data_IF_281895254424
#
_entry.id   IF_281895254424
#
_cell.length_a   1.000
_cell.length_b   1.000
_cell.length_c   1.000
_cell.angle_alpha   90.00
_cell.angle_beta   90.00
_cell.angle_gamma   90.00
#
_symmetry.space_group_name_H-M   'P 1'
#
loop_
_entity.id
_entity.type
_entity.pdbx_description
1 polymer ?
#
# COMPACT_ATOMS: atom_id res chain seq x y z
N UNK A 1 -1.67 20.30 10.79
CA UNK A 1 -0.65 19.67 10.17
C UNK A 1 -1.61 18.27 9.20
N UNK A 2 -1.15 18.03 8.06
CA UNK A 2 -2.22 17.26 7.20
C UNK A 2 -0.90 15.93 7.04
N UNK A 3 -1.63 14.70 6.86
CA UNK A 3 -0.93 13.53 6.67
C UNK A 3 0.52 13.78 5.35
N UNK A 4 0.25 14.72 4.63
CA UNK A 4 1.61 14.45 3.56
C UNK A 4 2.80 15.41 4.53
N UNK A 5 1.80 16.24 4.60
CA UNK A 5 2.99 17.16 6.16
C UNK A 5 4.01 16.50 7.00
N UNK A 6 3.17 15.63 7.53
CA UNK A 6 3.46 14.42 8.50
C UNK A 6 4.73 13.77 8.19
N UNK A 7 4.36 13.00 6.84
CA UNK A 7 5.04 11.87 6.32
C UNK A 7 6.38 12.35 5.57
N UNK A 8 6.27 14.56 4.67
CA UNK A 8 7.32 14.41 4.80
C UNK A 8 8.57 14.78 5.81
N UNK A 9 8.20 15.31 6.95
CA UNK A 9 8.84 15.56 8.36
C UNK A 9 9.59 13.51 8.94
N UNK A 10 8.50 12.78 9.01
CA UNK A 10 9.22 11.42 9.19
C UNK A 10 10.30 10.77 7.99
N UNK A 11 9.54 11.05 6.97
CA UNK A 11 10.53 10.48 5.39
C UNK A 11 11.83 11.71 5.80
N UNK A 12 12.49 13.06 5.84
CA UNK A 12 13.41 13.54 6.58
C UNK A 12 14.26 12.98 7.99
N UNK A 13 13.10 12.86 8.72
CA UNK A 13 13.97 12.05 10.35
C UNK A 13 14.63 10.84 9.96
N UNK A 14 13.88 9.95 9.50
CA UNK A 14 14.22 8.37 8.83
C UNK A 14 15.21 8.63 7.98
N UNK A 15 15.25 9.53 7.14
CA UNK A 15 16.99 9.68 6.00
C UNK A 15 18.12 9.93 7.15
N UNK A 16 17.84 10.60 7.75
CA UNK A 16 18.97 11.36 9.15
C UNK A 16 18.91 10.10 9.94
N UNK A 17 18.08 9.21 10.53
CA UNK A 17 18.43 7.91 11.41
C UNK A 17 19.46 7.01 10.55
N UNK A 18 19.04 6.99 9.41
CA UNK A 18 19.78 5.69 8.15
C UNK A 18 20.98 6.21 8.53
N UNK A 19 21.20 7.13 8.37
CA UNK A 19 22.81 7.94 8.16
C UNK A 19 23.28 8.06 9.48
N UNK A 20 23.11 7.69 10.55
CA UNK A 20 23.82 7.75 11.73
C UNK A 20 23.56 6.32 12.15
N UNK A 21 22.78 5.34 11.31
CA UNK A 21 23.19 4.19 11.34
C UNK A 21 24.30 3.12 10.67
N UNK A 22 24.39 3.68 9.88
CA UNK A 22 25.57 3.75 8.75
C UNK A 22 26.76 3.99 9.62
N UNK A 23 26.68 5.35 9.74
CA UNK A 23 27.61 5.81 10.68
C UNK A 23 28.20 5.09 11.78
N UNK A 24 27.44 4.50 12.94
CA UNK A 24 27.45 3.51 13.83
C UNK A 24 28.16 2.12 13.07
N UNK A 25 27.69 1.51 12.30
CA UNK A 25 28.01 0.60 11.47
C UNK A 25 29.71 0.30 11.10
N UNK A 26 29.73 1.34 10.42
CA UNK A 26 31.44 1.77 9.79
C UNK A 26 32.30 2.60 11.36
N UNK A 27 31.79 2.55 12.30
CA UNK A 27 32.23 2.61 13.54
C UNK A 27 32.76 1.42 14.63
N UNK A 28 31.88 0.57 14.41
CA UNK A 28 31.89 -0.43 15.05
C UNK A 28 32.46 -1.17 13.90
N UNK A 29 33.04 -1.56 12.81
CA UNK A 29 33.96 -2.18 12.13
C UNK A 29 35.25 -1.86 12.47
N UNK A 30 35.75 -0.23 12.75
CA UNK A 30 36.71 -0.16 13.18
C UNK A 30 37.01 -0.13 14.80
N UNK A 31 36.04 -0.13 14.98
CA UNK A 31 36.37 -0.48 16.84
C UNK A 31 36.94 -2.26 16.85
N UNK A 32 36.19 -3.17 15.86
CA UNK A 32 36.57 -3.98 16.13
C UNK A 32 38.37 -4.11 15.23
N UNK A 33 38.54 -4.13 14.58
CA UNK A 33 40.06 -3.96 14.13
C UNK A 33 41.02 -3.21 15.27
N UNK A 34 40.82 -2.24 15.55
CA UNK A 34 41.46 -1.50 16.27
C UNK A 34 41.76 -2.33 17.79
N UNK A 35 40.65 -2.84 18.21
CA UNK A 35 40.84 -3.75 19.05
C UNK A 35 41.33 -5.37 19.13
N UNK A 36 41.24 -5.71 17.82
CA UNK A 36 41.99 -6.90 17.29
C UNK A 36 43.77 -6.67 16.96
N UNK A 37 44.09 -5.18 16.73
CA UNK A 37 45.62 -4.77 16.37
C UNK A 37 45.81 -4.04 17.74
N UNK A 38 45.25 -3.62 18.60
CA UNK A 38 45.55 -3.49 20.66
C UNK A 38 45.75 -2.20 19.99
N UNK A 39 45.82 -1.06 18.96
CA UNK A 39 45.03 0.26 19.22
C UNK A 39 44.75 1.26 19.82
N UNK A 40 44.70 1.30 21.35
CA UNK A 40 44.42 1.46 21.99
C UNK A 40 44.40 3.06 21.93
N UNK A 41 44.52 3.91 20.87
CA UNK A 41 44.53 4.95 21.06
C UNK A 41 43.44 5.73 19.98
N UNK A 42 43.36 4.58 18.81
CA UNK A 42 42.55 4.56 17.58
C UNK A 42 41.02 4.00 18.58
N UNK A 43 41.14 3.03 19.21
CA UNK A 43 40.19 2.44 20.00
C UNK A 43 39.27 3.38 20.89
N UNK A 44 39.80 4.21 21.87
CA UNK A 44 39.39 5.09 22.57
C UNK A 44 38.39 6.23 21.34
N UNK A 45 39.33 6.57 20.64
CA UNK A 45 38.71 7.49 19.82
C UNK A 45 37.52 7.48 19.07
N UNK A 46 37.34 5.92 18.47
CA UNK A 46 36.49 5.48 17.73
C UNK A 46 35.32 5.38 18.44
N UNK A 47 35.31 4.97 20.23
CA UNK A 47 34.49 4.25 20.82
C UNK A 47 33.60 5.98 21.67
N UNK A 48 34.85 7.07 21.78
CA UNK A 48 33.83 8.34 21.64
C UNK A 48 33.32 8.87 20.84
N UNK A 49 33.50 8.25 19.71
CA UNK A 49 32.80 9.52 18.59
C UNK A 49 31.10 8.35 18.30
N UNK A 50 31.78 6.80 18.44
CA UNK A 50 30.28 5.97 18.42
C UNK A 50 29.04 6.58 19.60
N UNK A 51 29.95 6.84 20.83
CA UNK A 51 28.97 6.86 22.19
C UNK A 51 28.30 8.45 22.04
N UNK A 52 28.91 9.26 20.76
CA UNK A 52 28.18 10.35 20.20
C UNK A 52 27.35 10.14 19.78
N UNK A 53 27.56 9.73 18.21
CA UNK A 53 26.27 9.12 17.50
C UNK A 53 25.17 8.08 18.17
N UNK A 54 25.56 7.53 19.32
CA UNK A 54 24.72 6.80 19.73
C UNK A 54 23.13 8.14 20.70
N UNK A 55 24.06 9.04 21.05
CA UNK A 55 22.76 10.32 21.89
C UNK A 55 22.39 10.87 20.72
N UNK A 56 22.96 11.12 19.46
CA UNK A 56 22.45 11.79 18.49
C UNK A 56 20.71 10.87 17.85
N UNK A 57 21.54 9.72 17.93
CA UNK A 57 20.25 8.66 17.45
C UNK A 57 19.19 8.36 18.55
N UNK A 58 19.48 8.35 19.83
CA UNK A 58 18.36 8.93 21.02
C UNK A 58 17.42 9.97 20.75
N UNK A 59 18.36 11.30 20.58
CA UNK A 59 17.58 12.26 19.81
C UNK A 59 16.65 12.50 18.96
N UNK A 60 16.90 11.83 17.78
CA UNK A 60 16.65 11.16 16.59
C UNK A 60 14.98 10.68 16.94
N UNK A 61 15.46 9.70 17.58
CA UNK A 61 13.56 8.59 18.19
C UNK A 61 12.97 9.64 18.78
N UNK A 62 13.70 10.27 19.45
CA UNK A 62 12.50 11.09 20.64
C UNK A 62 11.92 12.22 19.64
N UNK A 63 12.32 12.87 18.42
CA UNK A 63 12.09 13.90 17.79
C UNK A 63 10.67 13.10 17.02
N UNK A 64 10.69 11.92 16.39
CA UNK A 64 10.30 10.93 15.73
C UNK A 64 8.88 11.07 16.75
N UNK A 65 8.95 10.06 17.70
CA UNK A 65 7.86 9.73 19.02
C UNK A 65 7.24 11.56 18.94
N UNK A 66 7.92 12.35 19.39
CA UNK A 66 6.99 13.74 19.19
C UNK A 66 6.15 13.87 18.14
N UNK A 67 6.95 13.98 16.69
CA UNK A 67 6.30 14.36 15.51
C UNK A 67 4.50 13.38 15.40
N UNK A 68 4.77 11.88 15.34
CA UNK A 68 3.67 11.13 15.60
C UNK A 68 3.02 11.29 16.46
N UNK A 69 3.52 11.56 17.91
CA UNK A 69 2.30 11.84 19.27
C UNK A 69 1.96 13.63 18.78
N UNK A 70 2.50 14.11 18.29
CA UNK A 70 1.79 15.30 18.12
C UNK A 70 0.57 15.63 17.22
N UNK A 71 0.71 14.40 16.39
CA UNK A 71 -0.58 14.38 15.14
C UNK A 71 -1.88 13.56 15.76
N UNK A 72 -2.67 14.49 15.56
CA UNK A 72 -4.20 14.04 16.20
C UNK A 72 -4.75 13.30 15.20
N UNK A 73 -5.22 12.17 14.24
CA UNK A 73 -5.26 11.54 13.68
C UNK A 73 -6.51 10.96 13.74
N UNK A 74 -7.42 11.30 15.19
CA UNK A 74 -8.43 11.13 15.03
C UNK A 74 -9.42 12.01 14.99
N UNK A 75 -8.73 13.36 15.60
CA UNK A 75 -9.72 14.55 14.97
C UNK A 75 -9.44 14.99 13.82
N UNK A 76 -8.31 14.40 12.65
CA UNK A 76 -8.01 14.37 11.52
C UNK A 76 -8.98 13.91 10.38
N UNK A 77 -9.58 12.11 10.98
CA UNK A 77 -10.66 11.55 10.45
C UNK A 77 -11.39 12.25 10.86
N UNK A 78 -12.28 12.61 12.26
CA UNK A 78 -13.56 13.04 12.58
C UNK A 78 -14.05 14.55 11.82
N UNK A 79 -13.10 15.62 11.66
CA UNK A 79 -13.53 16.82 10.72
C UNK A 79 -13.36 16.59 9.43
N UNK A 80 -13.25 15.63 8.54
CA UNK A 80 -13.25 14.90 7.28
C UNK A 80 -11.83 15.74 6.39
N UNK A 81 -11.34 15.89 7.17
CA UNK A 81 -9.49 16.28 6.54
C UNK A 81 -9.13 15.23 5.58
N UNK A 82 -9.08 13.99 6.62
CA UNK A 82 -8.68 13.27 5.90
C UNK A 82 -9.21 12.32 4.31
N UNK A 83 -10.86 12.90 4.08
CA UNK A 83 -11.61 12.47 3.11
C UNK A 83 -11.65 13.40 1.80
N UNK A 84 -11.32 14.49 3.06
CA UNK A 84 -10.81 15.91 1.68
C UNK A 84 -9.33 15.72 1.03
N UNK A 85 -8.49 15.11 1.21
CA UNK A 85 -7.44 15.31 1.09
C UNK A 85 -7.39 13.77 0.33
N UNK A 86 -8.20 12.85 0.81
CA UNK A 86 -8.29 11.43 -0.01
C UNK A 86 -8.64 11.62 -1.69
N UNK A 87 -9.45 12.57 -1.75
CA UNK A 87 -10.28 13.33 -2.75
C UNK A 87 -9.66 14.34 -3.26
N UNK A 88 -8.38 15.01 -2.97
CA UNK A 88 -7.83 15.82 -3.69
C UNK A 88 -6.59 14.76 -4.06
N UNK A 89 -5.91 13.74 -3.56
CA UNK A 89 -5.11 12.70 -4.24
C UNK A 89 -5.89 11.94 -5.24
N UNK A 90 -7.06 11.61 -5.69
CA UNK A 90 -7.69 10.98 -6.16
C UNK A 90 -7.66 12.03 -7.99
N UNK A 91 -8.09 13.24 -7.54
CA UNK A 91 -7.98 14.33 -8.89
C UNK A 91 -6.76 14.09 -9.08
N UNK A 92 -5.40 14.35 -8.38
CA UNK A 92 -4.24 15.00 -9.20
C UNK A 92 -4.06 13.23 -9.91
N UNK A 93 -4.11 11.55 -9.33
CA UNK A 93 -3.71 10.48 -9.88
C UNK A 93 -5.08 10.27 -11.31
N UNK A 94 -5.88 11.26 -11.24
CA UNK A 94 -6.61 10.88 -12.39
C UNK A 94 -7.71 9.94 -12.01
N UNK A 95 -7.55 9.36 -10.46
CA UNK A 95 -9.02 8.29 -10.07
C UNK A 95 -10.45 9.20 -10.26
N UNK A 96 -11.39 8.26 -11.12
CA UNK A 96 -12.44 8.83 -10.87
C UNK A 96 -13.21 8.32 -9.67
N UNK A 97 -14.01 9.37 -9.30
CA UNK A 97 -14.70 9.02 -7.94
C UNK A 97 -16.30 9.69 -7.83
N UNK A 98 -16.90 8.57 -7.71
CA UNK A 98 -18.32 8.84 -7.05
C UNK A 98 -18.96 8.04 -5.55
N UNK A 99 -20.09 8.67 -5.36
CA UNK A 99 -20.67 8.29 -4.25
C UNK A 99 -20.24 9.74 -3.15
N UNK A 100 -20.82 9.66 -2.32
CA UNK A 100 -20.34 10.56 -1.08
C UNK A 100 -19.55 9.30 0.30
N UNK A 101 -19.47 10.58 0.97
CA UNK A 101 -18.98 10.25 2.28
C UNK A 101 -20.29 9.53 3.52
N UNK A 102 -19.92 8.40 3.70
CA UNK A 102 -18.65 7.34 4.44
C UNK A 102 -18.08 6.58 3.11
N UNK A 103 -18.86 6.67 1.71
CA UNK A 103 -18.62 5.38 1.03
C UNK A 103 -18.32 5.88 -0.51
N UNK A 104 -16.95 5.14 -1.22
CA UNK A 104 -17.38 5.86 -2.85
C UNK A 104 -16.75 5.02 -3.02
N UNK A 105 -16.76 4.99 -4.73
CA UNK A 105 -16.63 3.74 -5.59
C UNK A 105 -15.46 4.49 -6.46
N UNK A 106 -14.76 4.18 -6.65
CA UNK A 106 -13.29 4.20 -7.31
C UNK A 106 -12.99 3.12 -8.44
N UNK A 107 -13.96 2.91 -9.48
CA UNK A 107 -14.22 1.65 -10.25
C UNK A 107 -12.71 0.74 -10.28
N UNK A 108 -12.86 -0.27 -9.97
CA UNK A 108 -13.65 -1.39 -9.71
C UNK A 108 -14.12 -1.36 -8.06
N UNK A 109 -13.41 -0.91 -7.78
CA UNK A 109 -13.37 -0.98 -6.43
C UNK A 109 -14.53 0.33 -5.49
N UNK A 110 -14.81 -0.79 -4.07
CA UNK A 110 -16.01 0.49 -3.80
C UNK A 110 -14.76 0.51 -2.29
N UNK A 111 -14.88 1.77 -1.67
CA UNK A 111 -13.79 2.28 -0.21
C UNK A 111 -15.11 3.02 0.37
N UNK A 112 -14.53 2.29 1.70
CA UNK A 112 -15.29 3.27 3.22
C UNK A 112 -14.86 3.66 4.22
N UNK A 113 -14.82 4.58 4.22
CA UNK A 113 -14.00 5.28 5.65
C UNK A 113 -15.16 5.04 6.88
N UNK A 114 -14.18 4.51 7.97
CA UNK A 114 -14.25 4.45 9.27
C UNK A 114 -13.54 5.68 10.36
N UNK A 115 -14.35 7.28 10.03
CA UNK A 115 -13.49 7.81 11.17
C UNK A 115 -13.60 7.34 12.35
N UNK A 116 -13.94 6.51 13.31
CA UNK A 116 -14.12 6.36 14.39
C UNK A 116 -13.02 5.37 15.08
N UNK A 117 -12.86 4.53 14.11
CA UNK A 117 -11.50 3.65 13.72
C UNK A 117 -10.13 3.69 13.24
N UNK A 118 -10.47 5.20 12.61
CA UNK A 118 -9.89 5.83 11.57
C UNK A 118 -8.90 4.22 10.68
N UNK A 119 -10.15 3.84 9.71
CA UNK A 119 -9.72 2.61 8.62
C UNK A 119 -10.17 3.43 7.82
N UNK A 120 -9.71 2.32 6.70
CA UNK A 120 -10.64 2.74 5.56
C UNK A 120 -10.52 1.17 4.93
N UNK A 121 -11.58 1.38 4.21
CA UNK A 121 -12.03 -0.41 3.72
C UNK A 121 -12.38 -0.33 2.07
N UNK A 122 -11.06 -0.96 1.39
CA UNK A 122 -11.13 -1.04 0.14
C UNK A 122 -11.54 -2.92 -0.03
N UNK A 123 -13.13 -2.63 -0.90
CA UNK A 123 -14.08 -3.88 -0.89
C UNK A 123 -14.16 -4.26 1.03
N UNK A 124 -13.52 -5.46 1.22
CA UNK A 124 -13.41 -6.15 2.15
C UNK A 124 -12.43 -6.10 2.93
N UNK A 125 -11.08 -5.42 1.91
CA UNK A 125 -9.88 -5.59 3.04
C UNK A 125 -9.67 -3.86 3.94
N UNK A 126 -9.50 -3.96 5.03
CA UNK A 126 -9.33 -2.91 6.23
C UNK A 126 -8.08 -2.54 5.66
N UNK A 127 -7.39 -1.43 5.49
CA UNK A 127 -6.37 -0.62 5.91
C UNK A 127 -6.12 0.22 7.17
N UNK A 128 -5.96 0.26 8.35
CA UNK A 128 -5.61 0.84 9.43
C UNK A 128 -4.08 2.08 9.27
N UNK A 129 -4.90 3.36 9.56
CA UNK A 129 -4.03 4.31 9.49
C UNK A 129 -3.03 4.83 8.26
N UNK A 130 -3.74 4.38 6.74
CA UNK A 130 -3.05 4.67 5.73
C UNK A 130 -2.91 6.19 5.11
N UNK A 131 -2.00 6.92 4.53
CA UNK A 131 -1.45 7.72 4.30
C UNK A 131 -2.63 7.96 2.49
N UNK A 132 -3.44 8.82 2.34
CA UNK A 132 -4.18 9.37 1.33
C UNK A 132 -3.19 9.00 0.28
N UNK A 133 -2.51 9.95 -0.34
CA UNK A 133 -1.30 9.27 -1.48
C UNK A 133 -0.72 7.71 -1.39
N UNK A 134 -0.62 7.11 -0.60
CA UNK A 134 -0.15 5.38 -0.60
C UNK A 134 -1.55 5.06 -1.35
N UNK A 135 -2.56 5.15 -0.11
CA UNK A 135 -3.79 4.77 -0.64
C UNK A 135 -4.30 4.98 -1.99
N UNK A 136 -5.00 5.53 -2.39
CA UNK A 136 -4.67 6.17 -3.88
C UNK A 136 -3.76 5.91 -5.21
N UNK A 137 -2.49 5.84 -4.54
CA UNK A 137 -1.67 4.78 -5.54
C UNK A 137 -1.72 3.26 -5.62
N UNK A 138 -2.48 2.71 -4.77
CA UNK A 138 -2.92 1.52 -4.64
C UNK A 138 -3.62 1.23 -5.47
N UNK A 139 -4.51 1.93 -4.83
CA UNK A 139 -6.33 2.27 -6.29
C UNK A 139 -5.67 2.31 -7.63
N UNK A 140 -4.65 3.48 -8.01
CA UNK A 140 -3.87 3.25 -9.55
C UNK A 140 -3.65 2.46 -9.89
N UNK A 141 -2.70 1.80 -9.27
CA UNK A 141 -1.90 0.81 -9.55
C UNK A 141 -2.70 -0.98 -9.81
N UNK A 142 -3.79 -1.14 -8.72
CA UNK A 142 -5.24 -1.95 -9.28
C UNK A 142 -5.75 -1.61 -10.45
N UNK A 143 -6.08 -0.49 -10.71
CA UNK A 143 -6.76 0.00 -12.07
C UNK A 143 -6.14 -0.51 -13.31
N UNK A 144 -4.77 0.43 -13.30
CA UNK A 144 -3.95 0.07 -14.24
C UNK A 144 -3.55 -0.98 -14.90
N UNK A 145 -3.37 -2.20 -13.31
CA UNK A 145 -3.57 -3.58 -13.95
C UNK A 145 -4.29 -4.21 -14.70
N UNK A 146 -6.09 -3.63 -14.34
CA UNK A 146 -6.68 -4.33 -15.30
C UNK A 146 -7.13 -3.53 -16.93
N UNK A 147 -6.67 -2.29 -16.83
CA UNK A 147 -6.77 -1.47 -17.95
C UNK A 147 -5.72 -2.04 -19.08
N UNK A 148 -4.70 -1.79 -18.24
CA UNK A 148 -3.29 -1.70 -19.21
C UNK A 148 -2.75 -3.31 -19.44
N UNK A 149 -3.11 -4.21 -19.21
CA UNK A 149 -2.84 -6.08 -19.27
C UNK A 149 -3.38 -6.02 -20.58
N UNK A 150 -2.61 -7.16 -21.16
CA UNK A 150 -2.41 -7.29 -22.55
C UNK A 150 -3.69 -8.06 -22.82
N UNK A 151 -4.87 -7.21 -23.31
CA UNK A 151 -6.46 -7.53 -23.33
C UNK A 151 -5.78 -8.92 -24.80
N UNK A 152 -5.62 -9.87 -24.70
CA UNK A 152 -5.82 -11.07 -25.55
C UNK A 152 -7.44 -11.50 -26.33
N UNK A 153 -8.02 -10.69 -26.97
CA UNK A 153 -9.55 -10.54 -27.41
C UNK A 153 -9.36 -12.51 -27.92
N UNK A 154 -8.65 -12.94 -28.94
CA UNK A 154 -8.87 -14.45 -29.45
C UNK A 154 -8.42 -15.41 -27.74
N UNK A 155 -7.87 -14.95 -27.14
CA UNK A 155 -7.41 -15.97 -25.90
C UNK A 155 -8.72 -15.85 -25.00
N UNK A 156 -9.25 -14.78 -24.57
CA UNK A 156 -10.60 -14.45 -24.23
C UNK A 156 -11.99 -14.75 -24.86
N UNK A 157 -11.99 -15.16 -25.79
CA UNK A 157 -12.90 -15.73 -26.86
C UNK A 157 -13.02 -17.31 -26.64
N UNK A 158 -11.67 -17.60 -27.12
CA UNK A 158 -11.59 -18.92 -26.75
C UNK A 158 -11.96 -19.19 -24.95
N UNK A 159 -11.52 -18.96 -24.36
CA UNK A 159 -12.21 -18.79 -22.61
C UNK A 159 -13.90 -19.46 -22.77
N UNK A 160 -14.16 -17.95 -23.61
CA UNK A 160 -15.91 -18.02 -23.20
C UNK A 160 -16.35 -18.74 -24.01
N UNK A 161 -15.94 -19.47 -25.64
CA UNK A 161 -16.36 -20.60 -25.99
C UNK A 161 -16.51 -21.68 -25.27
N UNK A 162 -15.22 -22.19 -24.82
CA UNK A 162 -15.36 -23.00 -23.77
C UNK A 162 -16.24 -23.14 -22.43
N UNK A 163 -16.25 -21.95 -22.27
CA UNK A 163 -16.92 -22.02 -21.01
C UNK A 163 -18.52 -22.25 -21.27
N UNK A 164 -18.67 -21.35 -22.60
CA UNK A 164 -20.41 -21.90 -23.04
C UNK A 164 -20.73 -23.49 -23.52
N UNK A 165 -19.52 -24.04 -24.33
CA UNK A 165 -19.92 -25.45 -24.16
C UNK A 165 -19.88 -26.44 -22.97
N UNK A 166 -19.06 -25.43 -22.02
CA UNK A 166 -19.55 -26.23 -20.48
C UNK A 166 -20.68 -26.04 -19.77
N UNK A 167 -21.40 -24.91 -20.11
CA UNK A 167 -22.71 -24.51 -19.64
C UNK A 167 -23.65 -25.26 -20.26
N UNK A 168 -23.53 -25.56 -21.67
CA UNK A 168 -24.49 -25.85 -22.94
C UNK A 168 -24.61 -27.37 -22.04
N UNK A 169 -23.17 -28.16 -22.20
CA UNK A 169 -23.42 -29.65 -20.80
C UNK A 169 -24.14 -30.03 -19.12
N UNK A 170 -23.40 -28.95 -18.70
CA UNK A 170 -23.76 -29.15 -17.43
C UNK A 170 -25.83 -28.78 -17.29
N UNK A 171 -26.26 -27.79 -18.17
CA UNK A 171 -27.32 -27.17 -17.89
C UNK A 171 -28.24 -27.95 -18.91
N UNK A 172 -27.99 -29.03 -19.48
CA UNK A 172 -28.56 -30.12 -20.67
C UNK A 172 -29.58 -29.17 -20.93
N UNK A 173 -28.54 -28.55 -21.87
CA UNK A 173 -29.44 -27.60 -23.15
C UNK A 173 -28.92 -27.98 -24.60
N UNK A 174 -29.84 -27.24 -25.25
CA UNK A 174 -29.07 -27.94 -26.76
C UNK A 174 -28.02 -26.78 -26.99
N UNK A 175 -27.22 -27.08 -28.06
CA UNK A 175 -26.66 -25.97 -28.50
C UNK A 175 -26.87 -24.98 -29.60
N UNK A 176 -26.67 -23.98 -29.70
CA UNK A 176 -26.73 -22.50 -29.66
C UNK A 176 -28.09 -22.05 -29.10
N UNK A 177 -28.51 -22.36 -28.02
CA UNK A 177 -29.41 -22.13 -26.80
C UNK A 177 -28.66 -20.65 -25.83
N UNK A 178 -29.47 -19.85 -25.98
CA UNK A 178 -29.13 -18.55 -25.20
C UNK A 178 -28.85 -18.82 -23.24
N UNK A 179 -27.56 -18.42 -22.57
CA UNK A 179 -27.33 -18.53 -21.99
C UNK A 179 -27.25 -17.44 -21.13
N UNK A 180 -27.26 -17.38 -19.62
CA UNK A 180 -27.21 -15.98 -19.25
C UNK A 180 -25.78 -15.64 -18.46
N UNK A 181 -25.02 -14.58 -19.17
CA UNK A 181 -23.71 -14.40 -18.70
C UNK A 181 -23.88 -14.70 -17.35
N UNK A 182 -24.81 -14.39 -16.46
CA UNK A 182 -24.03 -14.63 -14.88
C UNK A 182 -23.81 -16.06 -14.67
N UNK A 183 -24.82 -17.17 -15.56
CA UNK A 183 -24.82 -18.82 -15.33
C UNK A 183 -23.10 -19.05 -16.28
N UNK A 184 -22.88 -18.55 -17.26
CA UNK A 184 -21.68 -18.80 -17.86
C UNK A 184 -20.62 -18.10 -17.26
N UNK A 185 -20.42 -16.98 -16.17
CA UNK A 185 -19.36 -16.59 -15.30
C UNK A 185 -19.21 -17.81 -14.59
N UNK A 186 -19.73 -18.64 -14.39
CA UNK A 186 -19.48 -19.85 -13.26
C UNK A 186 -18.13 -20.91 -13.83
N UNK A 187 -18.09 -20.77 -14.96
CA UNK A 187 -17.89 -21.96 -15.66
C UNK A 187 -16.11 -21.23 -16.57
N UNK A 188 -15.89 -19.56 -16.35
CA UNK A 188 -15.02 -18.88 -16.96
C UNK A 188 -13.99 -19.00 -15.63
N UNK A 189 -14.64 -18.98 -14.40
CA UNK A 189 -14.05 -19.08 -13.38
C UNK A 189 -12.76 -19.77 -12.73
N UNK A 190 -13.13 -21.65 -13.24
CA UNK A 190 -12.15 -22.19 -12.89
C UNK A 190 -11.20 -21.99 -14.16
N UNK A 191 -11.21 -21.16 -15.27
CA UNK A 191 -10.22 -20.77 -16.31
C UNK A 191 -8.84 -20.39 -15.80
N UNK A 192 -7.74 -20.86 -15.99
CA UNK A 192 -6.69 -20.14 -15.53
C UNK A 192 -6.01 -18.85 -15.30
N UNK A 193 -6.86 -18.22 -15.91
CA UNK A 193 -6.48 -16.86 -16.31
C UNK A 193 -7.26 -16.24 -15.34
N UNK A 194 -8.02 -16.74 -14.89
CA UNK A 194 -9.25 -16.39 -13.91
C UNK A 194 -8.74 -16.65 -12.59
N UNK A 195 -8.30 -17.74 -12.03
CA UNK A 195 -7.80 -18.09 -11.41
C UNK A 195 -6.83 -17.70 -10.48
N UNK A 196 -5.71 -17.11 -11.33
CA UNK A 196 -4.93 -15.99 -10.17
C UNK A 196 -5.25 -15.01 -9.90
N UNK A 197 -6.28 -14.37 -10.55
CA UNK A 197 -7.06 -12.83 -9.74
C UNK A 197 -7.75 -12.76 -9.28
N UNK A 198 -8.35 -14.25 -8.62
CA UNK A 198 -9.07 -14.54 -7.60
C UNK A 198 -8.41 -15.44 -6.37
N UNK A 199 -7.72 -15.80 -6.29
CA UNK A 199 -6.67 -16.51 -5.46
C UNK A 199 -5.72 -14.86 -4.60
N UNK A 200 -5.71 -13.89 -5.33
CA UNK A 200 -5.41 -12.78 -4.55
C UNK A 200 -6.02 -11.62 -4.45
N UNK A 201 -7.50 -11.97 -4.34
CA UNK A 201 -8.55 -10.96 -3.52
C UNK A 201 -8.96 -11.86 -2.12
#
# INVERSE_FOLDING_TARGET
MNYEELYGELQSQEKRMKDTVNSLQKLYKAIVRDTESGDLKNLSRNLSAFSDLLGEQTHLTEEIKKSVEGFDSKTYYENGEFAEQLLEQCREKGVDVKGEYPVYEMFPYKVRLDAENQDIYLDRKRFSCVRPQSFVQMVKTGQDRLTKANFNSQAFLNELSDAYDMAVLKLHKQPESDIYLTSLYKFLVPMGRFRKDYDQQ
#
